data_IF_425552450309
#
_entry.id   IF_425552450309
#
_cell.length_a   1.000
_cell.length_b   1.000
_cell.length_c   1.000
_cell.angle_alpha   90.00
_cell.angle_beta   90.00
_cell.angle_gamma   90.00
#
_symmetry.space_group_name_H-M   'P 1'
#
loop_
_entity.id
_entity.type
_entity.pdbx_description
1 polymer ?
#
# COMPACT_ATOMS: atom_id res chain seq x y z
N UNK A 1 -0.81 -25.76 -2.81
CA UNK A 1 -0.87 -25.28 -2.40
C UNK A 1 -0.14 -23.43 -2.24
N UNK A 2 -0.93 -23.18 -3.24
CA UNK A 2 -0.65 -21.86 -4.13
C UNK A 2 -1.65 -20.75 -3.44
N UNK A 3 -3.06 -21.23 -3.13
CA UNK A 3 -3.78 -19.71 -3.14
C UNK A 3 -3.79 -19.23 -1.62
N UNK A 4 -3.31 -20.20 -0.64
CA UNK A 4 -3.35 -19.88 0.71
C UNK A 4 -1.66 -19.18 0.64
N UNK A 5 -0.55 -19.12 0.14
CA UNK A 5 0.53 -18.93 0.28
C UNK A 5 0.22 -17.31 -0.40
N UNK A 6 -0.58 -17.34 -1.49
CA UNK A 6 -0.91 -15.89 -2.48
C UNK A 6 -1.96 -15.22 -1.57
N UNK A 7 -3.04 -15.59 -0.61
CA UNK A 7 -3.61 -14.94 0.20
C UNK A 7 -2.17 -14.34 1.55
N UNK A 8 -1.31 -15.26 2.26
CA UNK A 8 -0.42 -14.55 3.07
C UNK A 8 0.23 -13.09 2.43
N UNK A 9 0.57 -13.36 1.30
CA UNK A 9 1.32 -12.73 1.16
C UNK A 9 0.54 -11.22 0.46
N UNK A 10 -0.62 -11.66 0.22
CA UNK A 10 -1.92 -10.36 -0.53
C UNK A 10 -2.25 -9.91 1.04
N UNK A 11 -2.00 -10.47 2.25
CA UNK A 11 -2.68 -9.80 3.40
C UNK A 11 -1.38 -9.08 4.39
N UNK A 12 -0.36 -9.93 3.83
CA UNK A 12 0.88 -8.97 4.09
C UNK A 12 1.17 -7.75 3.42
N UNK A 13 1.10 -7.64 2.47
CA UNK A 13 0.98 -6.88 1.63
C UNK A 13 -0.36 -5.07 2.27
N UNK A 14 -1.21 -5.92 2.70
CA UNK A 14 -3.17 -4.98 2.90
C UNK A 14 -2.26 -4.29 3.91
N UNK A 15 -2.30 -5.54 4.63
CA UNK A 15 -2.32 -4.76 6.31
C UNK A 15 -1.16 -3.62 6.86
N UNK A 16 -0.25 -3.51 6.08
CA UNK A 16 0.85 -2.27 6.64
C UNK A 16 0.05 -0.85 5.88
N UNK A 17 -0.56 -1.13 4.50
CA UNK A 17 -1.44 -0.36 4.06
C UNK A 17 -2.41 0.48 4.47
N UNK A 18 -2.62 -0.44 5.54
CA UNK A 18 -4.05 0.30 6.57
C UNK A 18 -3.27 1.33 7.47
N UNK A 19 -1.91 1.19 7.76
CA UNK A 19 -1.45 2.40 8.32
C UNK A 19 -0.48 2.97 7.82
N UNK A 20 -0.01 3.21 7.01
CA UNK A 20 0.94 4.11 5.86
C UNK A 20 0.29 4.91 4.72
N UNK A 21 -1.06 4.42 4.61
CA UNK A 21 -1.64 5.45 3.76
C UNK A 21 -2.50 6.60 4.37
N UNK A 22 -3.12 6.34 5.42
CA UNK A 22 -3.73 7.38 6.64
C UNK A 22 -2.49 8.25 6.86
N UNK A 23 -1.29 7.96 7.32
CA UNK A 23 0.11 8.68 7.80
C UNK A 23 0.15 9.97 6.32
N UNK A 24 0.29 9.85 5.48
CA UNK A 24 0.46 10.57 3.96
C UNK A 24 -0.83 11.35 3.45
N UNK A 25 -1.81 11.30 4.16
CA UNK A 25 -3.71 11.85 4.25
C UNK A 25 -3.76 10.95 2.81
N UNK A 26 -3.75 9.82 2.64
CA UNK A 26 -4.73 8.94 1.46
C UNK A 26 -5.21 8.14 2.76
N UNK A 27 -6.67 8.10 1.68
CA UNK A 27 -8.04 6.96 1.94
C UNK A 27 -7.22 5.53 2.30
N UNK A 28 -7.50 4.90 3.38
CA UNK A 28 -7.47 3.78 3.78
C UNK A 28 -8.27 2.56 2.97
N UNK A 29 -9.10 2.60 2.82
CA UNK A 29 -9.78 1.74 1.64
C UNK A 29 -9.47 1.91 0.31
N UNK A 30 -8.08 2.35 -0.14
CA UNK A 30 -7.16 2.47 -1.72
C UNK A 30 -5.79 0.76 -1.14
N UNK A 31 -6.11 0.58 0.37
CA UNK A 31 -5.12 -0.89 0.58
C UNK A 31 -5.72 -2.06 -0.24
N UNK A 32 -7.58 -1.84 -0.73
CA UNK A 32 -7.61 -3.22 -1.26
C UNK A 32 -7.05 -3.53 -2.79
N UNK A 33 -6.16 -2.18 -3.43
CA UNK A 33 -5.74 -2.31 -4.52
C UNK A 33 -4.86 -3.09 -4.27
N UNK A 34 -3.85 -3.38 -3.25
CA UNK A 34 -2.55 -4.19 -2.85
C UNK A 34 -2.82 -5.82 -3.09
N UNK A 35 -4.23 -6.47 -3.23
CA UNK A 35 -4.54 -7.40 -3.70
C UNK A 35 -4.17 -7.90 -5.00
N UNK A 36 -4.17 -6.62 -5.88
CA UNK A 36 -2.72 -6.70 -6.94
C UNK A 36 -1.40 -6.32 -7.15
N UNK A 37 -0.78 -7.19 -7.36
CA UNK A 37 0.90 -6.59 -7.07
C UNK A 37 0.99 -5.62 -7.76
N UNK A 38 0.41 -5.12 -8.62
CA UNK A 38 0.39 -3.80 -9.91
C UNK A 38 -0.18 -2.57 -8.76
N UNK A 39 -1.04 -2.76 -8.00
CA UNK A 39 -1.58 -1.95 -6.91
C UNK A 39 -0.93 -1.40 -5.82
N UNK A 40 -0.01 -2.49 -5.58
CA UNK A 40 1.54 -2.34 -4.24
C UNK A 40 2.35 -1.38 -4.91
N UNK A 41 2.52 -1.55 -6.16
CA UNK A 41 3.36 -0.51 -6.61
C UNK A 41 3.21 0.67 -7.06
N UNK A 42 2.01 0.64 -7.34
CA UNK A 42 1.35 2.52 -7.50
C UNK A 42 1.13 3.34 -6.55
N UNK A 43 0.63 1.87 -5.41
CA UNK A 43 0.53 3.24 -4.02
C UNK A 43 1.72 3.13 -3.38
N UNK A 44 2.93 2.56 -3.52
CA UNK A 44 4.19 2.90 -3.16
C UNK A 44 4.76 3.93 -3.83
N UNK A 45 4.78 4.38 -4.76
CA UNK A 45 5.02 5.50 -6.00
C UNK A 45 4.34 6.68 -5.59
N UNK A 46 3.09 7.44 -5.22
CA UNK A 46 2.00 7.83 -4.92
C UNK A 46 3.06 8.27 -3.47
N UNK A 47 2.84 6.85 -2.58
CA UNK A 47 3.37 7.57 -1.20
C UNK A 47 4.99 8.08 -1.26
N UNK A 48 5.98 7.56 -2.13
CA UNK A 48 7.01 8.18 -2.47
C UNK A 48 6.73 9.35 -2.89
N UNK A 49 6.03 10.00 -3.70
CA UNK A 49 6.01 11.49 -4.03
C UNK A 49 5.31 12.01 -3.13
N UNK A 50 4.31 11.54 -2.22
CA UNK A 50 4.00 12.17 -1.01
C UNK A 50 5.65 12.44 -0.15
N UNK A 51 5.88 11.46 0.03
CA UNK A 51 7.40 12.09 0.69
C UNK A 51 8.18 12.97 0.72
N UNK A 52 8.54 12.73 -0.82
CA UNK A 52 9.22 14.15 -0.86
C UNK A 52 8.56 15.17 -1.01
N UNK A 53 7.04 15.39 -0.92
CA UNK A 53 6.86 16.81 -0.83
C UNK A 53 6.63 17.06 0.48
N UNK A 54 6.54 16.25 1.57
CA UNK A 54 6.98 16.33 3.33
C UNK A 54 8.54 17.30 3.85
N UNK A 55 9.42 16.10 3.15
CA UNK A 55 10.56 16.72 2.87
C UNK A 55 11.19 17.49 2.92
N UNK A 56 10.21 18.30 2.00
CA UNK A 56 10.26 19.82 1.25
C UNK A 56 10.10 20.64 2.20
N UNK A 57 9.06 20.36 2.99
CA UNK A 57 8.44 21.28 3.93
C UNK A 57 9.11 21.35 5.05
#
# INVERSE_FOLDING_TARGET
>A
MDMLWWLLVAAASIIPMFKLLPHFGINQYWAAFCILPVGTIVLLWVMAMKLQELEKR
#
